data_IF_150848883860
#
_entry.id   IF_150848883860
#
_cell.length_a   1.000
_cell.length_b   1.000
_cell.length_c   1.000
_cell.angle_alpha   90.00
_cell.angle_beta   90.00
_cell.angle_gamma   90.00
#
_symmetry.space_group_name_H-M   'P 1'
#
loop_
_entity.id
_entity.type
_entity.pdbx_description
1 polymer ?
#
# COMPACT_ATOMS: atom_id res chain seq x y z
N UNK A 1 27.47 27.59 -30.28
CA UNK A 1 27.29 26.86 -29.31
C UNK A 1 28.04 25.90 -28.74
N UNK A 2 29.33 26.27 -27.98
CA UNK A 2 30.10 25.12 -27.69
C UNK A 2 29.42 24.01 -26.75
N UNK A 3 29.09 23.00 -26.77
CA UNK A 3 28.06 22.19 -25.87
C UNK A 3 29.61 21.60 -25.04
N UNK A 4 29.88 21.70 -23.95
CA UNK A 4 30.59 21.65 -23.22
C UNK A 4 30.79 19.96 -22.77
N UNK A 5 31.47 19.16 -22.63
CA UNK A 5 31.43 17.74 -22.61
C UNK A 5 31.08 17.47 -20.97
N UNK A 6 30.84 18.98 -20.17
CA UNK A 6 30.77 18.75 -18.72
C UNK A 6 29.40 19.20 -18.47
N UNK A 7 28.99 18.94 -19.50
CA UNK A 7 26.97 18.78 -19.28
C UNK A 7 26.37 17.18 -19.28
N UNK A 8 27.66 16.32 -19.94
CA UNK A 8 27.00 14.99 -19.86
C UNK A 8 26.89 14.31 -18.36
N UNK A 9 28.40 14.55 -17.46
CA UNK A 9 27.97 14.14 -16.41
C UNK A 9 26.68 14.54 -15.31
N UNK A 10 26.92 15.59 -15.46
CA UNK A 10 25.88 16.39 -14.78
C UNK A 10 24.58 16.15 -15.01
N UNK A 11 23.52 15.67 -16.17
CA UNK A 11 22.83 15.30 -16.36
C UNK A 11 22.62 13.45 -16.30
N UNK A 12 24.14 12.93 -16.19
CA UNK A 12 23.58 11.90 -15.99
C UNK A 12 23.59 11.49 -14.25
N UNK A 13 23.77 12.51 -13.36
CA UNK A 13 23.97 12.37 -11.80
C UNK A 13 22.82 12.47 -11.79
N UNK A 14 22.11 14.22 -12.70
CA UNK A 14 20.63 14.12 -12.22
C UNK A 14 19.42 12.85 -12.45
N UNK A 15 19.95 12.30 -13.53
CA UNK A 15 19.12 11.06 -13.89
C UNK A 15 19.69 10.20 -13.04
N UNK A 16 20.62 10.10 -12.42
CA UNK A 16 21.38 9.06 -11.30
C UNK A 16 20.36 8.77 -9.89
N UNK A 17 20.48 10.22 -9.28
CA UNK A 17 19.68 11.20 -8.47
C UNK A 17 18.13 10.43 -8.55
N UNK A 18 17.50 10.81 -9.84
CA UNK A 18 15.53 11.05 -9.81
C UNK A 18 15.33 9.84 -9.99
N UNK A 19 16.55 8.57 -10.37
CA UNK A 19 16.31 7.24 -10.53
C UNK A 19 16.28 6.54 -9.12
N UNK A 20 17.04 7.09 -8.63
CA UNK A 20 17.12 6.84 -7.05
C UNK A 20 15.52 7.11 -6.23
N UNK A 21 14.81 7.88 -6.15
CA UNK A 21 13.88 8.13 -6.27
C UNK A 21 12.82 7.65 -6.65
N UNK A 22 12.62 7.01 -7.78
CA UNK A 22 11.55 6.63 -8.61
C UNK A 22 11.93 4.90 -8.42
N UNK A 23 13.10 4.78 -8.42
CA UNK A 23 13.75 3.38 -8.21
C UNK A 23 13.16 2.79 -7.11
N UNK A 24 13.07 3.45 -5.89
CA UNK A 24 12.67 2.62 -4.37
C UNK A 24 11.19 2.85 -4.30
N UNK A 25 10.77 4.05 -4.79
CA UNK A 25 9.07 4.27 -4.75
C UNK A 25 8.21 3.24 -5.47
N UNK A 26 8.67 2.74 -6.92
CA UNK A 26 8.47 1.47 -7.83
C UNK A 26 8.52 0.66 -7.27
N UNK A 27 9.68 0.13 -6.38
CA UNK A 27 9.72 -1.19 -5.73
C UNK A 27 9.23 -1.52 -4.47
N UNK A 28 8.55 -0.03 -3.87
CA UNK A 28 7.36 -0.34 -2.78
C UNK A 28 5.68 -0.04 -2.83
N UNK A 29 5.58 0.45 -4.22
CA UNK A 29 4.53 0.79 -4.96
C UNK A 29 4.01 -0.58 -5.14
N UNK A 30 2.48 -1.04 -4.30
CA UNK A 30 1.67 -2.33 -4.51
C UNK A 30 1.37 -2.11 -6.22
N UNK A 31 1.32 -3.86 -6.11
CA UNK A 31 1.08 -3.49 -7.93
C UNK A 31 2.37 -4.11 -8.76
N UNK A 32 3.28 -3.34 -8.42
CA UNK A 32 4.55 -3.51 -9.10
C UNK A 32 5.72 -4.03 -8.18
N UNK A 33 5.66 -3.92 -6.95
CA UNK A 33 6.86 -4.37 -5.82
C UNK A 33 6.78 -5.30 -5.65
N UNK A 34 5.49 -5.99 -5.94
CA UNK A 34 5.18 -7.43 -5.35
C UNK A 34 6.37 -8.52 -5.81
N UNK A 35 6.35 -9.79 -5.04
CA UNK A 35 7.35 -10.68 -5.22
C UNK A 35 7.40 -11.38 -6.76
N UNK A 36 5.89 -11.42 -7.15
CA UNK A 36 5.15 -11.98 -8.30
C UNK A 36 6.06 -11.57 -9.61
N UNK A 37 6.87 -10.34 -9.31
CA UNK A 37 6.62 -9.42 -10.68
C UNK A 37 8.97 -9.52 -10.92
N UNK A 38 9.12 -10.03 -11.54
CA UNK A 38 10.83 -10.55 -11.67
C UNK A 38 11.30 -8.63 -11.53
N UNK A 39 12.44 -8.76 -10.52
CA UNK A 39 12.84 -7.73 -10.51
C UNK A 39 12.90 -6.56 -11.69
N UNK A 40 14.07 -7.49 -12.48
CA UNK A 40 14.11 -6.68 -14.14
C UNK A 40 13.31 -5.47 -14.43
N UNK A 41 11.56 -6.55 -14.30
CA UNK A 41 10.53 -5.78 -14.91
C UNK A 41 10.20 -4.38 -14.08
N UNK A 42 11.03 -4.51 -13.00
CA UNK A 42 10.22 -3.50 -11.94
C UNK A 42 11.66 -1.88 -12.22
N UNK A 43 12.83 -2.94 -12.50
CA UNK A 43 14.21 -2.17 -12.56
C UNK A 43 13.46 -1.30 -14.28
N UNK A 44 13.31 -1.95 -15.11
CA UNK A 44 12.81 -1.20 -16.43
C UNK A 44 11.45 -0.31 -16.37
N UNK A 45 10.68 -0.62 -15.10
CA UNK A 45 9.37 0.35 -15.25
C UNK A 45 10.19 1.63 -14.84
N UNK A 46 11.21 1.31 -14.01
CA UNK A 46 11.41 2.66 -12.58
C UNK A 46 12.28 3.16 -13.42
N UNK A 47 13.07 3.01 -14.57
CA UNK A 47 13.64 3.29 -15.70
C UNK A 47 13.20 4.69 -16.81
N UNK A 48 11.96 3.51 -17.00
CA UNK A 48 10.65 4.13 -17.97
C UNK A 48 10.51 5.27 -17.13
N UNK A 49 9.69 5.26 -16.09
CA UNK A 49 9.43 6.24 -15.29
C UNK A 49 10.63 7.52 -15.32
N UNK A 50 11.32 7.16 -15.07
CA UNK A 50 12.60 8.06 -14.40
C UNK A 50 12.78 9.11 -15.98
N UNK A 51 12.69 8.28 -17.11
CA UNK A 51 13.26 9.24 -18.61
C UNK A 51 11.91 9.79 -18.79
N UNK A 52 10.12 9.34 -18.44
CA UNK A 52 9.04 10.26 -19.21
C UNK A 52 9.42 11.84 -18.20
N UNK A 53 9.56 11.62 -16.52
CA UNK A 53 9.85 12.38 -16.13
C UNK A 53 10.88 13.47 -15.95
N UNK A 54 12.11 12.75 -16.13
CA UNK A 54 13.20 13.82 -16.17
C UNK A 54 13.40 15.18 -17.11
N UNK A 55 12.44 15.01 -18.50
CA UNK A 55 12.62 16.98 -18.94
C UNK A 55 12.01 17.42 -18.04
N UNK A 56 11.22 17.45 -17.19
CA UNK A 56 10.53 18.06 -16.50
C UNK A 56 10.59 18.60 -15.35
N UNK A 57 11.99 17.82 -14.35
CA UNK A 57 11.97 17.69 -13.68
C UNK A 57 14.15 17.94 -13.20
N UNK A 58 14.57 18.17 -14.85
CA UNK A 58 15.78 18.13 -14.32
C UNK A 58 16.58 19.38 -13.95
N UNK A 59 15.76 20.56 -14.02
CA UNK A 59 15.85 22.27 -13.21
C UNK A 59 16.02 22.12 -11.99
N UNK A 60 15.45 21.02 -11.27
CA UNK A 60 15.42 21.16 -9.73
C UNK A 60 16.56 20.39 -9.16
N UNK A 61 17.63 20.02 -10.17
CA UNK A 61 18.80 19.15 -9.76
C UNK A 61 19.69 20.72 -9.99
N UNK A 62 20.39 21.11 -8.60
CA UNK A 62 21.26 21.35 -8.84
C UNK A 62 22.86 20.71 -8.54
N UNK A 63 23.43 20.23 -9.39
CA UNK A 63 24.57 19.11 -9.51
C UNK A 63 25.85 20.26 -9.44
N UNK A 64 26.41 20.20 -8.64
CA UNK A 64 28.14 20.29 -8.10
C UNK A 64 28.64 19.13 -7.98
N UNK A 65 29.36 19.01 -9.75
CA UNK A 65 30.42 17.80 -9.42
C UNK A 65 31.99 18.22 -8.49
N UNK A 66 32.32 19.23 -7.80
CA UNK A 66 33.45 19.43 -7.32
C UNK A 66 33.46 18.62 -6.08
N UNK A 67 32.49 18.48 -5.34
CA UNK A 67 33.00 17.26 -3.86
C UNK A 67 31.63 16.35 -4.10
N UNK A 68 32.09 15.61 -3.56
CA UNK A 68 31.16 14.03 -3.58
C UNK A 68 30.16 13.76 -2.74
N UNK A 69 30.77 14.48 -1.21
CA UNK A 69 29.73 14.91 0.20
C UNK A 69 28.26 15.22 -0.15
N UNK A 70 28.32 16.07 -0.82
CA UNK A 70 26.96 16.47 -0.77
C UNK A 70 26.18 15.92 -1.98
N UNK A 71 26.35 15.01 -3.08
CA UNK A 71 26.49 14.20 -4.30
C UNK A 71 25.72 13.12 -3.62
N UNK A 72 26.68 12.24 -2.22
CA UNK A 72 26.13 11.46 -1.45
C UNK A 72 24.55 11.64 -0.76
N UNK A 73 24.97 13.08 0.00
CA UNK A 73 24.20 13.53 0.93
C UNK A 73 22.30 13.01 0.06
N UNK A 74 22.63 14.07 -1.41
CA UNK A 74 21.39 13.94 -2.08
C UNK A 74 20.84 12.77 -2.35
N UNK A 75 21.78 11.94 -2.89
CA UNK A 75 21.03 10.53 -3.00
C UNK A 75 20.51 9.78 -2.06
N UNK A 76 20.90 10.01 -0.50
CA UNK A 76 19.98 9.45 0.57
C UNK A 76 18.96 9.79 0.58
N UNK A 77 18.86 11.38 0.63
CA UNK A 77 17.75 11.98 0.88
C UNK A 77 16.57 11.91 -0.76
N UNK A 78 16.76 11.59 -1.86
CA UNK A 78 16.69 11.15 -2.82
C UNK A 78 15.86 9.45 -2.57
N UNK A 79 16.51 8.88 -1.97
CA UNK A 79 16.34 7.24 -1.78
C UNK A 79 15.09 7.28 -0.54
N UNK A 80 15.63 8.27 0.68
CA UNK A 80 14.46 7.94 1.63
C UNK A 80 13.01 8.90 1.07
N UNK A 81 13.12 9.87 0.44
CA UNK A 81 11.85 10.30 -0.02
C UNK A 81 11.02 9.49 -0.63
N UNK A 82 11.61 8.99 -1.68
CA UNK A 82 10.92 7.62 -2.87
C UNK A 82 10.12 6.77 -1.31
N UNK A 83 11.33 6.16 -0.45
CA UNK A 83 10.54 5.19 0.34
C UNK A 83 9.50 5.30 1.08
N UNK A 84 9.70 6.78 1.47
CA UNK A 84 8.29 7.27 2.58
C UNK A 84 7.39 7.53 1.77
N UNK A 85 7.06 8.05 0.10
CA UNK A 85 5.96 7.75 -0.55
C UNK A 85 5.48 6.15 -1.03
N UNK A 86 6.58 5.46 -1.30
CA UNK A 86 6.31 4.24 -1.47
C UNK A 86 5.92 3.17 -0.22
N UNK A 87 6.40 3.61 0.91
CA UNK A 87 5.52 2.92 2.00
C UNK A 87 4.04 3.57 2.33
N UNK A 88 4.44 4.82 2.38
CA UNK A 88 2.59 5.31 2.43
C UNK A 88 1.58 4.43 1.30
N UNK A 89 1.83 4.37 0.09
CA UNK A 89 1.16 3.72 -0.72
C UNK A 89 0.81 1.85 -0.50
N UNK A 90 2.11 1.59 0.25
CA UNK A 90 2.03 0.24 1.10
C UNK A 90 1.31 -0.06 2.21
N UNK A 91 1.14 0.96 2.92
CA UNK A 91 0.51 1.15 3.97
C UNK A 91 -0.91 1.02 3.53
N UNK A 92 -1.13 2.12 2.85
CA UNK A 92 -2.66 1.99 2.26
C UNK A 92 -3.27 0.77 1.72
N UNK A 93 -2.68 0.12 0.98
CA UNK A 93 -2.57 -1.48 0.57
C UNK A 93 -2.80 -2.18 1.56
N UNK A 94 -2.45 -2.20 3.00
CA UNK A 94 -2.01 -3.03 4.18
C UNK A 94 -3.89 -2.74 4.96
N UNK A 95 -4.54 -1.87 4.77
CA UNK A 95 -5.39 -1.72 5.00
C UNK A 95 -6.75 -2.83 4.80
N UNK A 96 -6.80 -3.14 3.57
CA UNK A 96 -7.17 -4.36 2.77
C UNK A 96 -7.23 -5.76 3.48
N UNK A 97 -5.35 -5.93 3.96
CA UNK A 97 -4.74 -6.96 4.62
C UNK A 97 -5.36 -6.95 6.08
N UNK A 98 -5.49 -5.76 6.93
CA UNK A 98 -6.48 -6.10 7.84
C UNK A 98 -7.99 -6.32 8.03
N UNK A 99 -8.49 -5.85 6.86
CA UNK A 99 -9.41 -6.24 6.78
C UNK A 99 -9.91 -7.43 6.82
N UNK A 100 -9.39 -7.99 5.37
CA UNK A 100 -9.29 -9.25 5.26
C UNK A 100 -8.86 -10.67 6.17
N UNK A 101 -8.06 -9.92 6.79
CA UNK A 101 -7.45 -10.72 8.30
C UNK A 101 -8.77 -10.98 8.88
N UNK A 102 -9.03 -9.99 9.55
CA UNK A 102 -9.96 -9.71 10.48
C UNK A 102 -11.75 -10.64 10.17
N UNK A 103 -11.72 -10.24 8.58
CA UNK A 103 -13.36 -11.21 8.13
C UNK A 103 -12.67 -12.35 8.59
N UNK A 104 -11.42 -13.67 7.99
CA UNK A 104 -10.97 -14.74 7.90
C UNK A 104 -11.26 -15.13 9.56
N UNK A 105 -11.54 -14.22 10.46
CA UNK A 105 -11.02 -15.01 11.92
C UNK A 105 -12.49 -14.84 12.14
N UNK A 106 -13.19 -14.07 11.42
CA UNK A 106 -14.83 -14.20 12.34
C UNK A 106 -15.42 -15.31 11.40
N UNK A 107 -14.83 -15.81 10.36
CA UNK A 107 -15.74 -16.82 9.63
C UNK A 107 -14.80 -18.32 10.13
N UNK A 108 -13.98 -18.24 11.25
CA UNK A 108 -13.90 -19.26 11.54
C UNK A 108 -11.99 -19.80 10.36
N UNK A 109 -11.98 -19.13 9.45
CA UNK A 109 -11.04 -19.47 8.75
C UNK A 109 -9.25 -19.23 9.46
N UNK A 110 -9.59 -18.68 10.30
CA UNK A 110 -8.14 -18.02 11.37
C UNK A 110 -8.06 -19.37 11.94
N UNK A 111 -8.86 -20.27 12.13
CA UNK A 111 -8.45 -21.20 13.35
C UNK A 111 -7.06 -21.66 13.18
N UNK A 112 -6.72 -22.29 11.98
CA UNK A 112 -5.42 -23.22 11.66
C UNK A 112 -4.35 -21.87 12.42
N UNK A 113 -4.34 -20.45 12.09
CA UNK A 113 -3.48 -19.93 12.94
C UNK A 113 -3.13 -19.52 14.29
N UNK A 114 -4.44 -19.79 15.10
CA UNK A 114 -4.29 -20.29 16.46
C UNK A 114 -3.55 -21.67 16.62
N UNK A 115 -3.62 -23.01 16.17
CA UNK A 115 -3.14 -23.90 16.50
C UNK A 115 -1.65 -23.97 15.67
N UNK A 116 -1.54 -22.96 14.94
CA UNK A 116 0.45 -23.09 14.36
C UNK A 116 0.29 -21.74 13.69
N UNK A 117 1.04 -21.02 14.24
CA UNK A 117 1.42 -19.64 13.53
C UNK A 117 2.17 -19.65 13.11
N UNK A 118 3.03 -20.64 12.71
CA UNK A 118 3.57 -21.29 11.40
C UNK A 118 3.22 -21.30 10.06
N UNK A 119 1.95 -22.10 10.56
CA UNK A 119 1.24 -22.02 9.08
C UNK A 119 -0.03 -20.62 8.34
N UNK A 120 0.62 -19.69 8.53
CA UNK A 120 -0.13 -18.63 8.10
C UNK A 120 -1.09 -18.34 6.52
N UNK A 121 -1.12 -20.14 6.01
CA UNK A 121 -1.89 -19.68 4.77
C UNK A 121 -3.11 -19.36 4.57
N UNK A 122 -3.99 -19.78 5.35
CA UNK A 122 -5.98 -19.77 5.05
C UNK A 122 -6.00 -18.48 5.65
N UNK A 123 -5.72 -17.60 6.80
CA UNK A 123 -6.30 -16.01 7.05
C UNK A 123 -5.33 -15.06 5.92
N UNK A 124 -4.83 -15.78 5.23
CA UNK A 124 -3.99 -14.09 4.14
C UNK A 124 -4.41 -14.46 2.85
N UNK A 125 -5.60 -15.84 2.75
CA UNK A 125 -5.92 -16.13 1.23
C UNK A 125 -7.17 -14.75 1.03
N UNK A 126 -8.13 -14.32 2.28
CA UNK A 126 -8.95 -13.47 1.76
C UNK A 126 -8.42 -12.26 1.78
N UNK A 127 -7.55 -11.65 2.76
CA UNK A 127 -6.58 -10.42 2.68
C UNK A 127 -6.13 -10.12 1.16
N UNK A 128 -5.40 -11.31 0.93
CA UNK A 128 -4.79 -11.36 -0.74
C UNK A 128 -6.15 -10.86 -1.66
N UNK A 129 -6.80 -12.27 -1.64
CA UNK A 129 -8.53 -11.36 -2.86
C UNK A 129 -8.54 -10.29 -2.68
N UNK A 130 -8.63 -9.43 -1.69
CA UNK A 130 -8.87 -8.26 -1.15
C UNK A 130 -8.17 -7.05 -1.64
N UNK A 131 -6.79 -7.37 -1.53
CA UNK A 131 -5.45 -6.98 -2.45
C UNK A 131 -5.66 -6.85 -3.83
N UNK A 132 -5.69 -7.68 -4.27
CA UNK A 132 -6.14 -7.99 -5.69
C UNK A 132 -7.20 -7.11 -6.27
N UNK A 133 -7.95 -7.19 -5.16
CA UNK A 133 -9.19 -6.40 -5.96
C UNK A 133 -9.05 -4.91 -5.90
N UNK A 134 -8.17 -4.68 -4.64
CA UNK A 134 -8.04 -3.27 -4.56
C UNK A 134 -7.16 -2.94 -5.71
N UNK A 135 -5.91 -3.72 -6.09
CA UNK A 135 -5.09 -3.11 -7.26
C UNK A 135 -5.61 -2.89 -8.82
N UNK A 136 -6.79 -3.91 -9.01
CA UNK A 136 -7.57 -4.37 -9.88
C UNK A 136 -8.02 -2.93 -10.05
N UNK A 137 -8.68 -2.54 -8.73
CA UNK A 137 -9.64 -1.33 -8.90
C UNK A 137 -9.21 0.09 -9.14
N UNK A 138 -7.59 0.06 -8.74
CA UNK A 138 -6.71 1.15 -8.71
C UNK A 138 -6.51 1.33 -10.10
N UNK A 139 -6.48 0.13 -11.14
CA UNK A 139 -6.18 0.29 -13.02
C UNK A 139 -7.90 0.85 -13.31
N UNK A 140 -9.04 0.16 -13.06
CA UNK A 140 -10.49 0.66 -13.43
C UNK A 140 -10.66 1.63 -13.59
N UNK A 141 -9.94 1.95 -11.98
CA UNK A 141 -10.93 3.84 -11.50
C UNK A 141 -9.68 4.63 -11.75
N UNK A 142 -8.08 4.50 -12.68
CA UNK A 142 -8.15 5.14 -12.87
C UNK A 142 -6.82 6.21 -12.46
N UNK A 143 -6.83 5.49 -11.07
CA UNK A 143 -5.96 5.85 -9.65
C UNK A 143 -4.71 5.80 -9.97
N UNK A 144 -4.10 5.10 -10.93
CA UNK A 144 -2.56 4.97 -11.58
C UNK A 144 -2.57 6.53 -11.77
N UNK A 145 -3.38 7.13 -12.75
CA UNK A 145 -2.87 8.41 -13.22
C UNK A 145 -2.78 9.66 -11.88
N UNK A 146 -3.48 9.55 -11.09
CA UNK A 146 -3.49 10.34 -9.78
C UNK A 146 -2.35 9.94 -9.61
N UNK A 147 -1.95 8.72 -9.24
CA UNK A 147 -0.27 8.48 -8.49
C UNK A 147 0.67 9.19 -9.01
N UNK A 148 0.84 8.95 -10.15
CA UNK A 148 2.08 9.47 -11.16
C UNK A 148 1.80 10.65 -10.93
N UNK A 149 0.61 11.88 -10.74
CA UNK A 149 0.31 13.12 -10.66
C UNK A 149 1.10 13.23 -9.33
N UNK A 150 0.98 12.44 -8.12
CA UNK A 150 1.55 12.64 -7.23
C UNK A 150 2.83 12.48 -6.74
N UNK A 151 3.64 11.71 -7.69
CA UNK A 151 5.06 11.32 -8.02
C UNK A 151 5.68 12.43 -8.79
N UNK A 152 4.88 13.21 -9.61
CA UNK A 152 5.50 14.56 -10.03
C UNK A 152 5.29 15.64 -9.75
N UNK A 153 4.16 15.71 -8.62
CA UNK A 153 4.46 16.75 -7.47
C UNK A 153 5.18 16.67 -5.90
N UNK A 154 5.50 15.84 -5.89
CA UNK A 154 6.64 15.12 -4.96
C UNK A 154 7.96 16.17 -5.00
N UNK A 155 8.26 16.33 -6.44
CA UNK A 155 9.99 16.94 -6.64
C UNK A 155 9.38 18.93 -6.35
N UNK A 156 8.30 19.23 -6.09
CA UNK A 156 7.87 20.25 -5.96
C UNK A 156 8.05 20.27 -4.28
N UNK A 157 7.04 19.95 -4.00
CA UNK A 157 7.32 19.40 -2.04
C UNK A 157 8.64 19.11 -1.42
N UNK A 158 9.39 17.88 -2.26
CA UNK A 158 10.42 18.00 -1.26
C UNK A 158 11.52 18.28 -2.81
N UNK A 159 12.04 19.46 -2.66
CA UNK A 159 13.24 19.74 -3.63
C UNK A 159 14.54 19.26 -3.57
N UNK A 160 15.09 18.54 -4.64
CA UNK A 160 16.47 17.48 -4.86
C UNK A 160 17.48 18.78 -3.68
N UNK A 161 18.46 18.13 -2.87
CA UNK A 161 19.17 19.20 -1.82
C UNK A 161 19.05 19.52 -1.26
N UNK A 162 17.98 19.80 -0.53
CA UNK A 162 17.12 20.45 0.35
C UNK A 162 17.32 18.79 2.00
N UNK A 163 17.79 19.07 3.35
CA UNK A 163 17.26 17.91 4.31
C UNK A 163 15.50 18.11 4.39
N UNK A 164 14.60 16.59 4.34
CA UNK A 164 13.55 16.12 4.42
C UNK A 164 13.65 16.82 6.05
N UNK A 165 12.43 17.49 6.21
CA UNK A 165 12.03 18.08 7.33
C UNK A 165 11.48 16.51 8.07
N UNK A 166 12.24 16.25 8.74
CA UNK A 166 12.06 15.20 9.24
C UNK A 166 10.93 14.46 10.56
N UNK A 167 10.65 15.25 11.09
CA UNK A 167 9.40 15.61 12.15
C UNK A 167 8.07 15.37 11.38
N UNK A 168 7.72 16.05 10.10
CA UNK A 168 6.79 15.80 9.39
C UNK A 168 6.74 14.55 9.13
N UNK A 169 8.04 14.09 8.35
CA UNK A 169 7.48 12.48 7.82
C UNK A 169 7.11 11.39 9.00
N UNK A 170 7.20 11.32 10.05
CA UNK A 170 7.10 10.51 10.79
C UNK A 170 5.65 11.10 11.29
N UNK A 171 5.55 12.02 11.89
CA UNK A 171 3.97 12.38 11.96
C UNK A 171 3.39 11.64 10.71
N UNK A 172 3.32 12.09 9.79
CA UNK A 172 2.63 11.53 8.35
C UNK A 172 2.74 9.87 8.47
N UNK A 173 3.34 9.36 8.66
CA UNK A 173 3.84 7.67 8.91
C UNK A 173 3.01 6.92 10.01
N UNK A 174 3.40 7.47 11.04
CA UNK A 174 2.49 6.95 12.15
C UNK A 174 0.85 7.47 12.11
N UNK A 175 0.25 8.48 10.76
CA UNK A 175 -0.99 8.74 10.64
C UNK A 175 -1.37 7.63 10.15
N UNK A 176 -0.22 7.80 8.53
CA UNK A 176 -0.96 6.65 7.70
C UNK A 176 -1.43 5.18 7.96
N UNK A 177 -0.44 4.65 9.26
CA UNK A 177 -1.06 3.54 9.86
C UNK A 177 -1.73 3.64 10.59
N UNK A 178 -2.41 4.41 11.46
CA UNK A 178 -3.44 4.70 11.87
C UNK A 178 -4.87 5.00 11.36
N UNK A 179 -4.53 5.42 10.37
CA UNK A 179 -5.63 5.55 8.78
C UNK A 179 -5.70 4.08 8.31
N UNK A 180 -5.08 3.70 8.23
CA UNK A 180 -4.75 2.13 7.47
C UNK A 180 -5.43 1.04 8.75
N UNK A 181 -4.98 1.10 9.42
CA UNK A 181 -5.94 0.28 10.46
C UNK A 181 -7.22 0.48 10.68
N UNK A 182 -7.26 2.19 10.80
CA UNK A 182 -9.03 2.52 10.97
C UNK A 182 -10.12 1.72 9.95
N UNK A 183 -9.28 2.51 8.99
CA UNK A 183 -10.22 1.87 7.35
C UNK A 183 -10.39 0.34 7.39
N UNK A 184 -9.22 -0.62 7.60
CA UNK A 184 -9.49 -1.99 7.42
C UNK A 184 -10.44 -2.40 9.04
N UNK A 185 -10.11 -1.65 9.85
CA UNK A 185 -11.30 -2.24 11.07
C UNK A 185 -13.08 -1.56 10.61
N UNK A 186 -12.62 -0.75 9.90
CA UNK A 186 -14.48 -0.07 9.21
C UNK A 186 -14.82 -1.01 8.39
N UNK A 187 -14.00 -1.37 7.20
CA UNK A 187 -14.71 -2.58 6.42
C UNK A 187 -14.72 -3.65 7.07
N UNK A 188 -14.32 -3.86 8.36
CA UNK A 188 -14.25 -5.58 9.01
C UNK A 188 -15.36 -5.10 9.73
N UNK A 189 -15.97 -3.99 9.90
CA UNK A 189 -16.62 -3.95 11.17
C UNK A 189 -18.44 -4.51 10.80
N UNK A 190 -19.05 -5.00 9.32
CA UNK A 190 -19.95 -5.52 9.17
C UNK A 190 -20.09 -6.73 9.73
N UNK A 191 -18.68 -7.42 9.64
CA UNK A 191 -18.67 -9.24 10.25
C UNK A 191 -18.37 -9.33 11.41
N UNK A 192 -17.83 -8.44 11.77
CA UNK A 192 -17.15 -8.18 13.44
C UNK A 192 -18.64 -8.19 14.28
N UNK A 193 -19.75 -7.22 13.46
CA UNK A 193 -21.02 -7.87 14.32
C UNK A 193 -21.89 -8.69 14.04
N UNK A 194 -21.88 -9.22 12.84
CA UNK A 194 -22.42 -10.33 12.33
C UNK A 194 -21.68 -11.60 13.10
N UNK A 195 -20.42 -11.87 13.21
CA UNK A 195 -19.66 -12.44 14.44
C UNK A 195 -19.83 -12.71 15.93
N UNK A 196 -20.16 -11.37 16.09
CA UNK A 196 -20.53 -11.02 17.62
C UNK A 196 -22.11 -12.04 17.87
N UNK A 197 -22.98 -11.87 16.74
CA UNK A 197 -23.88 -11.77 16.73
C UNK A 197 -24.12 -13.18 16.76
N UNK A 198 -23.58 -13.84 15.93
CA UNK A 198 -22.99 -15.58 15.83
C UNK A 198 -22.71 -16.10 16.89
N UNK A 199 -21.49 -15.78 17.33
CA UNK A 199 -21.03 -16.50 18.58
C UNK A 199 -21.66 -16.59 19.68
N UNK A 200 -22.76 -15.29 19.81
CA UNK A 200 -23.57 -15.16 20.99
C UNK A 200 -24.57 -15.97 20.78
N UNK A 201 -25.36 -16.40 19.71
CA UNK A 201 -26.66 -17.36 19.24
C UNK A 201 -25.64 -19.02 19.08
N UNK A 202 -24.80 -18.85 19.13
CA UNK A 202 -23.97 -20.41 19.22
C UNK A 202 -24.10 -20.72 21.01
N UNK A 203 -23.84 -19.27 21.83
CA UNK A 203 -23.66 -19.96 22.95
C UNK A 203 -24.82 -20.29 23.76
N UNK A 204 -25.96 -19.49 23.04
CA UNK A 204 -27.01 -19.96 23.64
C UNK A 204 -27.32 -21.05 23.48
N UNK A 205 -27.07 -21.78 22.05
CA UNK A 205 -27.49 -22.93 21.53
C UNK A 205 -26.67 -24.32 22.28
N UNK A 206 -25.31 -23.85 22.36
CA UNK A 206 -24.57 -24.76 23.28
C UNK A 206 -25.01 -24.73 24.59
N UNK A 207 -25.55 -24.26 25.43
CA UNK A 207 -26.56 -24.16 26.69
C UNK A 207 -28.16 -24.85 26.79
N UNK A 208 -28.88 -25.18 25.32
CA UNK A 208 -29.77 -25.52 25.13
C UNK A 208 -29.98 -26.65 24.88
N UNK A 209 -28.71 -27.31 24.28
CA UNK A 209 -28.52 -28.72 23.45
C UNK A 209 -26.72 -29.30 23.70
N UNK A 210 -26.40 -29.36 25.30
CA UNK A 210 -25.30 -29.50 25.52
C UNK A 210 -24.90 -31.22 24.73
N UNK A 211 -25.12 -31.79 24.61
CA UNK A 211 -24.95 -32.91 23.96
C UNK A 211 -24.71 -32.65 22.38
N UNK A 212 -25.10 -31.58 22.00
CA UNK A 212 -25.22 -31.68 20.28
C UNK A 212 -23.17 -31.16 20.44
N UNK A 213 -22.73 -31.26 19.15
CA UNK A 213 -21.45 -30.60 19.33
C UNK A 213 -21.27 -29.19 18.34
N UNK A 214 -21.82 -28.42 19.06
CA UNK A 214 -21.85 -27.24 18.39
C UNK A 214 -21.06 -27.04 17.03
N UNK A 215 -19.82 -26.90 17.30
CA UNK A 215 -19.09 -26.49 16.95
C UNK A 215 -19.19 -27.26 15.15
N UNK A 216 -19.20 -28.24 14.97
CA UNK A 216 -19.85 -29.01 13.65
C UNK A 216 -20.69 -28.66 13.02
N UNK A 217 -21.49 -27.77 13.62
CA UNK A 217 -22.35 -27.19 12.86
C UNK A 217 -22.61 -25.88 12.58
N UNK A 218 -21.88 -25.11 13.70
CA UNK A 218 -21.50 -23.51 13.64
C UNK A 218 -20.55 -23.29 12.73
N UNK A 219 -19.31 -24.02 12.24
CA UNK A 219 -18.08 -23.46 11.14
C UNK A 219 -18.88 -23.85 9.89
N UNK A 220 -19.54 -24.73 9.07
CA UNK A 220 -19.80 -24.71 8.00
C UNK A 220 -20.94 -23.24 7.90
N UNK A 221 -21.75 -23.04 9.21
CA UNK A 221 -22.63 -22.35 9.06
C UNK A 221 -22.27 -20.94 9.15
N UNK A 222 -21.17 -20.39 9.47
CA UNK A 222 -20.66 -19.17 9.80
C UNK A 222 -19.90 -18.91 7.95
N UNK A 223 -18.87 -19.67 7.75
CA UNK A 223 -18.44 -19.60 6.42
C UNK A 223 -19.45 -19.23 5.42
N UNK A 224 -20.49 -20.38 5.30
CA UNK A 224 -21.54 -20.12 4.17
C UNK A 224 -22.04 -18.49 4.21
N UNK A 225 -22.32 -18.26 5.69
CA UNK A 225 -23.16 -17.26 5.96
C UNK A 225 -22.15 -15.48 5.53
N UNK A 226 -20.69 -16.12 5.85
CA UNK A 226 -19.91 -14.80 5.78
C UNK A 226 -19.39 -14.90 4.78
N UNK A 227 -19.33 -15.45 3.82
CA UNK A 227 -19.11 -15.62 2.25
C UNK A 227 -20.39 -14.66 1.19
N UNK A 228 -21.75 -15.44 2.24
CA UNK A 228 -23.19 -14.39 1.45
C UNK A 228 -22.60 -12.85 1.97
N UNK A 229 -22.83 -12.74 2.97
CA UNK A 229 -22.29 -11.27 3.51
C UNK A 229 -21.43 -10.23 2.84
N UNK A 230 -19.81 -10.80 2.58
CA UNK A 230 -19.17 -10.66 1.72
C UNK A 230 -19.60 -10.45 0.38
N UNK A 231 -20.01 -11.54 -0.57
CA UNK A 231 -20.41 -11.08 -1.71
C UNK A 231 -21.58 -9.91 -1.77
N UNK A 232 -22.32 -9.91 -0.57
CA UNK A 232 -23.55 -8.44 -0.87
C UNK A 232 -22.48 -7.47 -0.57
N UNK A 233 -21.73 -7.32 0.29
CA UNK A 233 -20.88 -5.82 0.36
C UNK A 233 -19.94 -5.47 0.05
N UNK A 234 -19.00 -6.72 -0.63
CA UNK A 234 -17.84 -6.26 -0.99
C UNK A 234 -17.62 -5.29 -2.20
N UNK A 235 -19.22 -4.50 -3.08
CA UNK A 235 -19.05 -3.68 -3.85
C UNK A 235 -18.44 -2.59 -2.71
N UNK A 236 -19.57 -2.11 -1.80
CA UNK A 236 -19.64 -1.08 -1.18
C UNK A 236 -18.42 -1.00 -0.28
N UNK A 237 -18.05 -2.10 0.25
CA UNK A 237 -16.54 -2.13 0.91
C UNK A 237 -15.14 -1.30 0.18
N UNK A 238 -14.99 -2.16 -1.32
CA UNK A 238 -13.84 -1.48 -2.30
C UNK A 238 -14.45 -0.01 -2.82
N UNK A 239 -15.66 0.24 -2.42
CA UNK A 239 -16.09 2.14 -2.82
C UNK A 239 -15.33 2.80 -2.05
N UNK A 240 -15.60 2.58 -0.51
CA UNK A 240 -15.03 2.99 0.87
C UNK A 240 -13.71 3.21 0.90
N UNK A 241 -13.11 1.97 0.31
CA UNK A 241 -11.61 1.67 0.16
C UNK A 241 -11.02 2.91 -1.34
N UNK A 242 -11.39 2.37 -2.65
CA UNK A 242 -10.98 3.25 -3.37
C UNK A 242 -11.17 4.70 -3.14
N UNK A 243 -12.39 5.42 -2.15
CA UNK A 243 -12.56 7.13 -2.10
C UNK A 243 -11.44 7.08 -0.70
N UNK A 244 -11.01 6.00 -0.40
CA UNK A 244 -9.63 6.56 0.95
C UNK A 244 -8.78 6.40 0.21
N UNK A 245 -8.60 5.70 -0.76
CA UNK A 245 -7.03 5.61 -1.72
C UNK A 245 -7.30 6.67 -2.46
N UNK A 246 -8.11 7.10 -2.99
CA UNK A 246 -8.34 8.90 -3.59
C UNK A 246 -8.25 10.17 -2.94
N UNK A 247 -8.32 9.68 -1.56
CA UNK A 247 -8.25 11.10 -0.87
C UNK A 247 -6.49 10.67 -0.17
N UNK A 248 -5.75 10.01 0.36
CA UNK A 248 -4.31 9.50 0.40
C UNK A 248 -3.51 9.77 -0.74
N UNK A 249 -4.08 9.74 -2.12
CA UNK A 249 -3.36 9.94 -2.99
C UNK A 249 -3.46 12.16 -3.78
N UNK A 250 -4.41 12.41 -3.54
CA UNK A 250 -5.20 13.40 -3.29
C UNK A 250 -4.05 14.09 -2.60
N UNK A 251 -3.78 13.74 -1.13
CA UNK A 251 -3.25 14.70 -0.61
C UNK A 251 -1.66 14.50 -0.69
N UNK A 252 -1.00 13.56 -1.45
CA UNK A 252 0.21 13.67 -1.60
C UNK A 252 0.08 14.59 -3.27
N UNK A 253 -0.77 14.54 -4.22
CA UNK A 253 -0.75 15.26 -5.35
C UNK A 253 -0.74 16.67 -4.89
N UNK A 254 -1.30 17.13 -3.81
CA UNK A 254 -1.44 18.82 -3.18
C UNK A 254 -2.59 18.95 -4.06
N UNK A 255 -3.61 18.33 -3.79
CA UNK A 255 -4.84 18.64 -3.92
C UNK A 255 -6.52 18.08 -2.89
#
# INVERSE_FOLDING_TARGET
MTVSLTFLPVVATAFVLMFARMGTLMMLLPGFGERNIPVRMRLAAAVLMTFMLFPLHRGAYQVELSSFGPLVFMLFGELAIGFVLGLAARVAMASLQVAGTVIANQLGLGFVTAVDPTQAQQGALLGTFLALLGVTLVFASDLHYVAIAAIANSYKVFAPGLPPVTGDALQLSVRMVADAFRIGVQLSAPFLLFGLVFNVGLGLLARLMPQLQVYFLAMPLSIFAGFAILLALVGAMMGVYVDFLGGVLGMLAGR
#
